data_IF_260447138026
#
_entry.id   IF_260447138026
#
_cell.length_a   1.000
_cell.length_b   1.000
_cell.length_c   1.000
_cell.angle_alpha   90.00
_cell.angle_beta   90.00
_cell.angle_gamma   90.00
#
_symmetry.space_group_name_H-M   'P 1'
#
loop_
_entity.id
_entity.type
_entity.pdbx_description
1 polymer ?
#
# COMPACT_ATOMS: atom_id res chain seq x y z
N UNK A 1 67.33 17.31 -22.83
CA UNK A 1 66.60 18.41 -23.14
C UNK A 1 65.12 17.55 -23.95
N UNK A 2 64.29 16.98 -23.17
CA UNK A 2 64.31 17.15 -21.52
C UNK A 2 63.11 18.20 -21.39
N UNK A 3 62.11 18.74 -21.11
CA UNK A 3 60.78 19.43 -20.62
C UNK A 3 60.00 18.74 -20.25
N UNK A 4 59.47 19.00 -18.87
CA UNK A 4 58.37 18.99 -18.56
C UNK A 4 58.33 19.44 -17.06
N UNK A 5 56.82 19.80 -16.08
CA UNK A 5 55.61 19.72 -16.58
C UNK A 5 54.85 20.42 -17.30
N UNK A 6 53.97 21.48 -16.58
CA UNK A 6 53.11 21.40 -15.67
C UNK A 6 51.70 22.00 -15.49
N UNK A 7 50.34 20.72 -15.49
CA UNK A 7 48.94 20.66 -14.62
C UNK A 7 48.62 22.35 -14.44
N UNK A 8 47.09 22.28 -15.24
CA UNK A 8 46.07 22.43 -14.57
C UNK A 8 44.71 21.77 -15.19
N UNK A 9 43.46 21.73 -14.47
CA UNK A 9 42.66 20.85 -14.56
C UNK A 9 41.75 21.10 -15.60
N UNK A 10 41.08 20.00 -15.86
CA UNK A 10 39.75 20.52 -16.15
C UNK A 10 38.90 18.88 -16.54
N UNK A 11 38.02 18.57 -15.45
CA UNK A 11 37.39 17.10 -15.34
C UNK A 11 36.20 17.14 -14.73
N UNK A 12 35.37 17.14 -16.25
CA UNK A 12 33.52 16.66 -16.04
C UNK A 12 33.36 15.65 -16.52
N UNK A 13 33.07 14.59 -16.20
CA UNK A 13 32.42 13.15 -16.60
C UNK A 13 31.37 13.25 -17.27
N UNK A 14 30.92 12.69 -18.51
CA UNK A 14 29.94 11.95 -18.73
C UNK A 14 28.87 10.79 -18.07
N UNK A 15 28.10 11.75 -17.11
CA UNK A 15 27.16 10.70 -16.63
C UNK A 15 26.12 9.89 -17.77
N UNK A 16 26.73 8.68 -18.20
CA UNK A 16 25.59 8.04 -19.01
C UNK A 16 24.52 7.15 -18.03
N UNK A 17 23.60 8.00 -17.49
CA UNK A 17 22.43 6.92 -16.40
C UNK A 17 21.92 5.93 -17.36
N UNK A 18 22.55 5.07 -16.97
CA UNK A 18 21.85 3.24 -17.53
C UNK A 18 20.74 3.51 -16.75
N UNK A 19 19.66 3.73 -17.07
CA UNK A 19 18.30 3.81 -16.84
C UNK A 19 17.70 2.60 -16.94
N UNK A 20 17.89 1.11 -16.17
CA UNK A 20 17.22 -0.08 -16.47
C UNK A 20 16.07 0.08 -16.23
N UNK A 21 15.55 0.08 -17.07
CA UNK A 21 13.93 -0.22 -17.65
C UNK A 21 13.10 -1.58 -17.47
N UNK A 22 13.18 -1.68 -15.80
CA UNK A 22 12.90 -2.96 -15.21
C UNK A 22 11.26 -2.98 -15.98
N UNK A 23 10.94 -4.04 -16.00
CA UNK A 23 9.62 -4.12 -16.91
C UNK A 23 8.52 -3.91 -15.55
N UNK A 24 7.77 -2.81 -15.12
CA UNK A 24 6.89 -2.53 -14.16
C UNK A 24 6.20 -3.75 -14.54
N UNK A 25 5.81 -4.35 -13.19
CA UNK A 25 5.05 -5.92 -13.73
C UNK A 25 3.46 -5.08 -13.21
N UNK A 26 2.14 -5.78 -14.14
CA UNK A 26 1.47 -5.01 -13.86
C UNK A 26 0.36 -4.95 -12.76
N UNK A 27 1.23 -5.63 -12.05
CA UNK A 27 0.74 -5.50 -10.30
C UNK A 27 1.06 -4.14 -9.67
N UNK A 28 1.95 -3.57 -9.79
CA UNK A 28 2.72 -2.34 -8.94
C UNK A 28 2.23 -1.04 -9.06
N UNK A 29 0.72 -1.21 -8.81
CA UNK A 29 -0.20 -0.17 -9.23
C UNK A 29 -0.03 1.15 -7.86
N UNK A 30 0.89 0.72 -7.22
CA UNK A 30 1.23 1.52 -6.29
C UNK A 30 2.72 2.60 -6.55
N UNK A 31 2.84 3.70 -6.52
CA UNK A 31 4.20 4.44 -6.58
C UNK A 31 4.74 4.65 -5.17
N UNK A 32 4.22 4.93 -4.34
CA UNK A 32 4.69 5.04 -3.26
C UNK A 32 4.12 4.77 -1.71
N UNK A 33 4.67 4.20 -0.52
CA UNK A 33 4.17 3.93 0.72
C UNK A 33 4.20 5.10 1.53
N UNK A 34 3.26 5.69 2.47
CA UNK A 34 3.42 6.59 3.37
C UNK A 34 2.61 6.71 4.49
N UNK A 35 3.01 7.12 5.74
CA UNK A 35 2.42 7.13 7.14
C UNK A 35 1.99 8.24 7.88
N UNK A 36 1.91 8.64 8.42
CA UNK A 36 1.45 9.97 9.55
C UNK A 36 2.10 9.91 10.50
N UNK A 37 2.75 10.78 11.17
CA UNK A 37 3.52 11.09 12.08
C UNK A 37 2.16 11.43 13.30
N UNK A 38 1.90 10.40 14.69
CA UNK A 38 1.25 10.93 15.43
C UNK A 38 0.97 12.34 16.20
N UNK A 39 2.38 12.43 16.25
CA UNK A 39 2.66 13.76 16.79
C UNK A 39 2.55 15.43 16.08
N UNK A 40 2.78 15.09 14.86
CA UNK A 40 2.87 16.44 14.28
C UNK A 40 1.63 16.55 13.04
N UNK A 41 1.05 15.29 12.52
CA UNK A 41 0.01 14.93 11.95
C UNK A 41 0.70 15.19 10.31
N UNK A 42 1.54 15.12 10.16
CA UNK A 42 2.95 15.30 8.80
C UNK A 42 2.92 14.08 8.46
N UNK A 43 2.71 13.82 6.93
CA UNK A 43 3.13 11.98 6.24
C UNK A 43 4.18 12.50 5.75
N UNK A 44 4.78 11.24 5.99
CA UNK A 44 6.31 10.67 5.44
C UNK A 44 6.66 9.35 4.60
N UNK A 45 7.34 9.48 3.61
CA UNK A 45 7.91 8.34 2.93
C UNK A 45 8.07 7.06 3.26
N UNK A 46 7.70 6.24 3.63
CA UNK A 46 8.80 4.74 3.83
C UNK A 46 8.92 4.24 2.72
N UNK A 47 10.42 4.00 2.22
CA UNK A 47 11.34 3.56 1.87
C UNK A 47 11.05 2.15 0.84
N UNK A 48 10.53 1.23 1.26
CA UNK A 48 10.40 0.10 1.00
C UNK A 48 9.08 -0.39 0.86
N UNK A 49 8.51 -1.72 0.52
CA UNK A 49 7.37 -2.15 1.20
C UNK A 49 7.04 -3.01 2.44
N UNK A 50 8.49 -3.72 2.34
CA UNK A 50 8.71 -4.19 3.42
C UNK A 50 8.40 -3.48 4.78
N UNK A 51 9.34 -2.26 5.10
CA UNK A 51 8.96 -1.17 6.25
C UNK A 51 7.55 -0.85 5.96
N UNK A 52 6.70 -0.41 5.06
CA UNK A 52 5.30 -0.10 5.59
C UNK A 52 4.76 -1.32 5.78
N UNK A 53 4.83 -2.67 5.81
CA UNK A 53 4.44 -3.66 5.89
C UNK A 53 4.40 -4.34 7.44
N UNK A 54 5.81 -4.22 7.84
CA UNK A 54 5.99 -4.12 9.07
C UNK A 54 5.55 -3.05 9.99
N UNK A 55 5.20 -1.92 9.48
CA UNK A 55 4.85 -0.21 10.55
C UNK A 55 3.63 -0.27 10.33
N UNK A 56 2.41 -1.26 9.11
CA UNK A 56 1.34 -1.35 9.21
C UNK A 56 0.55 -2.60 10.20
N UNK A 57 1.70 -3.15 10.23
CA UNK A 57 1.29 -4.92 10.97
C UNK A 57 1.13 -4.12 12.25
N UNK A 58 2.12 -3.38 13.46
CA UNK A 58 2.26 -2.73 14.62
C UNK A 58 1.50 -1.06 14.80
N UNK A 59 0.92 -0.77 14.11
CA UNK A 59 0.39 1.08 13.90
C UNK A 59 -0.65 0.96 15.50
N UNK A 60 -1.34 -0.32 15.57
CA UNK A 60 -2.05 0.32 16.53
C UNK A 60 -1.80 0.06 17.85
N UNK A 61 -0.31 -0.66 17.85
CA UNK A 61 -0.29 -0.68 19.12
C UNK A 61 1.14 0.34 19.35
N UNK A 62 1.45 0.87 17.93
CA UNK A 62 2.90 1.49 18.00
C UNK A 62 2.66 2.57 17.13
N UNK A 63 2.53 3.70 17.79
CA UNK A 63 2.18 4.83 16.58
C UNK A 63 3.53 5.05 16.44
N UNK A 64 3.62 6.06 14.87
CA UNK A 64 4.46 6.03 14.10
C UNK A 64 4.92 7.68 14.23
N UNK A 65 6.60 8.00 14.37
CA UNK A 65 7.02 9.16 14.73
C UNK A 65 8.12 9.84 13.78
N UNK A 66 8.18 10.72 13.63
CA UNK A 66 8.91 11.45 12.96
C UNK A 66 10.28 10.75 12.98
N UNK A 67 10.68 10.88 14.57
CA UNK A 67 11.69 10.29 15.04
C UNK A 67 11.98 8.41 14.93
N UNK A 68 11.04 7.99 14.35
CA UNK A 68 10.72 6.30 14.24
C UNK A 68 11.36 6.27 12.36
N UNK A 69 11.48 7.11 11.28
CA UNK A 69 11.87 7.23 10.17
C UNK A 69 13.44 7.67 9.95
N UNK A 70 14.12 7.98 11.34
CA UNK A 70 15.33 7.86 10.98
C UNK A 70 16.12 6.81 10.84
N UNK A 71 15.65 5.75 11.44
CA UNK A 71 15.70 4.65 10.12
C UNK A 71 16.54 4.75 9.27
N UNK A 72 15.80 5.56 8.05
CA UNK A 72 16.44 5.63 6.79
C UNK A 72 16.47 7.47 6.49
N UNK A 73 16.08 8.51 7.27
CA UNK A 73 16.39 9.83 6.86
C UNK A 73 16.84 10.72 8.82
N UNK A 74 18.28 10.46 7.95
CA UNK A 74 18.74 10.07 9.89
C UNK A 74 18.32 11.47 11.00
N UNK A 75 18.50 12.83 9.84
CA UNK A 75 17.75 14.20 10.19
C UNK A 75 16.50 14.83 10.21
N UNK A 76 15.42 13.53 10.25
CA UNK A 76 13.74 14.07 10.16
C UNK A 76 13.77 14.37 12.02
N UNK A 77 12.84 15.10 12.09
CA UNK A 77 11.55 15.58 13.24
C UNK A 77 10.42 16.15 12.78
N UNK A 78 9.58 16.58 13.53
CA UNK A 78 8.46 17.22 13.09
C UNK A 78 8.02 19.05 13.16
N UNK A 79 9.71 19.13 13.09
CA UNK A 79 9.85 20.35 12.20
C UNK A 79 9.66 20.72 10.88
N UNK A 80 9.92 19.52 10.02
CA UNK A 80 10.51 19.70 8.82
C UNK A 80 9.07 19.59 8.03
N UNK A 81 9.26 19.97 6.92
CA UNK A 81 7.68 20.20 6.02
C UNK A 81 7.42 18.64 5.63
N UNK A 82 6.09 18.18 5.71
CA UNK A 82 5.75 16.77 5.25
C UNK A 82 5.81 16.33 3.63
N UNK A 83 6.73 15.32 3.86
CA UNK A 83 7.35 14.60 2.37
C UNK A 83 5.65 14.36 1.32
N UNK A 84 4.84 14.37 1.85
CA UNK A 84 3.54 14.55 0.44
C UNK A 84 2.26 15.51 1.16
N UNK A 85 1.98 16.41 0.74
CA UNK A 85 0.68 17.24 0.99
C UNK A 85 -0.41 16.88 -0.02
N UNK A 86 -1.20 16.50 0.51
CA UNK A 86 -2.82 15.57 -0.07
C UNK A 86 -3.55 16.85 -0.69
N UNK A 87 -2.95 16.94 -2.33
CA UNK A 87 -3.36 18.14 -3.13
C UNK A 87 -4.34 17.48 -3.91
N UNK A 88 -5.14 16.10 -4.00
CA UNK A 88 -6.01 16.03 -4.51
C UNK A 88 -5.72 15.17 -6.17
N UNK A 89 -4.57 15.57 -6.46
CA UNK A 89 -3.83 14.89 -7.82
C UNK A 89 -3.51 13.68 -7.31
N UNK A 90 -3.60 12.59 -6.30
CA UNK A 90 -3.28 11.62 -6.22
C UNK A 90 -4.26 10.64 -5.31
N UNK A 91 -4.53 9.21 -6.18
CA UNK A 91 -5.25 8.64 -5.45
C UNK A 91 -4.88 7.64 -4.55
N UNK A 92 -5.40 7.36 -3.20
CA UNK A 92 -4.84 6.93 -1.98
C UNK A 92 -5.91 6.06 -1.55
N UNK A 93 -5.01 4.56 -1.56
CA UNK A 93 -5.66 3.43 -0.57
C UNK A 93 -5.38 3.08 0.85
N UNK A 94 -5.93 3.08 1.61
CA UNK A 94 -5.70 3.12 3.33
C UNK A 94 -5.98 1.70 3.72
N UNK A 95 -4.81 0.87 3.99
CA UNK A 95 -4.66 -0.18 4.43
C UNK A 95 -5.13 -0.13 6.25
N UNK A 96 -5.90 -0.89 6.43
CA UNK A 96 -6.30 -1.33 8.42
C UNK A 96 -4.81 -1.36 9.01
N UNK A 97 -4.70 -0.73 9.94
CA UNK A 97 -3.51 -1.45 11.09
C UNK A 97 -3.75 -2.65 11.30
N UNK A 98 -3.10 -3.62 11.87
CA UNK A 98 -2.97 -4.85 12.36
C UNK A 98 -3.09 -6.06 11.02
N UNK A 99 -2.80 -5.55 9.87
CA UNK A 99 -2.75 -6.00 8.76
C UNK A 99 -1.42 -6.97 8.61
N UNK A 100 -1.21 -8.21 8.99
CA UNK A 100 0.25 -9.27 9.29
C UNK A 100 0.95 -9.07 8.28
N UNK A 101 2.57 -8.87 8.49
CA UNK A 101 3.47 -8.65 7.17
C UNK A 101 3.38 -10.58 6.52
N UNK A 102 3.71 -10.28 5.28
CA UNK A 102 3.49 -11.83 4.50
C UNK A 102 4.61 -12.80 4.84
N UNK A 103 4.33 -14.33 5.36
CA UNK A 103 5.51 -14.77 5.60
C UNK A 103 7.18 -14.74 4.73
N UNK A 104 8.17 -14.85 5.21
CA UNK A 104 9.41 -15.13 4.42
C UNK A 104 8.96 -15.58 2.84
N UNK A 105 9.93 -15.19 2.10
CA UNK A 105 9.35 -15.33 0.82
C UNK A 105 8.28 -15.46 -0.45
N UNK A 106 6.86 -14.94 0.63
CA UNK A 106 6.03 -14.67 0.30
C UNK A 106 5.55 -12.95 -0.09
N UNK A 107 4.75 -12.86 -0.96
CA UNK A 107 4.13 -11.48 -1.36
C UNK A 107 3.02 -11.51 -0.91
N UNK A 108 2.17 -10.29 -0.31
CA UNK A 108 1.14 -9.72 -0.30
C UNK A 108 0.73 -8.96 -1.82
N UNK A 109 0.01 -8.91 -2.49
CA UNK A 109 -0.40 -8.07 -3.58
C UNK A 109 -1.48 -7.63 -3.89
N UNK A 110 -1.50 -6.07 -4.15
CA UNK A 110 -3.16 -5.71 -4.71
C UNK A 110 -3.23 -5.11 -5.91
N UNK A 111 -4.12 -5.68 -6.28
CA UNK A 111 -4.85 -5.16 -7.86
C UNK A 111 -5.72 -3.79 -7.82
N UNK A 112 -5.05 -2.60 -8.16
CA UNK A 112 -6.60 -2.16 -7.68
C UNK A 112 -7.64 -1.81 -9.22
N UNK A 113 -8.27 -2.26 -8.89
CA UNK A 113 -9.69 -1.91 -10.05
C UNK A 113 -10.09 -0.67 -10.61
N UNK A 114 -10.64 -0.02 -11.50
CA UNK A 114 -11.29 0.83 -12.03
C UNK A 114 -12.32 1.55 -11.39
N UNK A 115 -12.32 2.69 -10.89
CA UNK A 115 -13.07 4.11 -10.49
C UNK A 115 -14.35 3.32 -11.13
N UNK A 116 -15.70 2.96 -10.17
CA UNK A 116 -17.32 3.20 -10.53
C UNK A 116 -17.46 1.37 -10.15
N UNK A 117 -16.25 0.39 -10.38
CA UNK A 117 -16.55 -0.95 -9.84
C UNK A 117 -17.27 -1.28 -8.38
N UNK A 118 -17.75 -2.58 -7.86
CA UNK A 118 -18.02 -3.23 -6.83
C UNK A 118 -17.20 -3.08 -5.52
N UNK A 119 -15.93 -3.26 -5.94
CA UNK A 119 -14.67 -3.30 -5.39
C UNK A 119 -13.59 -2.35 -5.01
N UNK A 120 -12.95 -1.88 -4.24
CA UNK A 120 -12.04 -1.10 -4.86
C UNK A 120 -10.65 -1.43 -5.10
N UNK A 121 -9.75 -3.06 -4.83
CA UNK A 121 -9.49 -3.73 -5.36
C UNK A 121 -9.33 -5.55 -4.92
N UNK A 122 -8.38 -6.35 -5.69
CA UNK A 122 -8.19 -7.70 -5.16
C UNK A 122 -6.96 -7.55 -4.13
N UNK A 123 -7.13 -8.80 -3.32
CA UNK A 123 -6.07 -9.06 -3.02
C UNK A 123 -5.04 -10.42 -3.31
N UNK A 124 -3.95 -10.86 -3.24
CA UNK A 124 -3.22 -12.01 -4.13
C UNK A 124 -2.41 -11.82 -2.58
N UNK A 125 -2.19 -13.32 -2.48
CA UNK A 125 -0.47 -13.83 -2.06
C UNK A 125 -0.06 -14.17 -3.21
N UNK A 126 1.11 -14.22 -3.32
CA UNK A 126 2.28 -15.19 -4.39
C UNK A 126 3.19 -15.90 -3.62
N UNK A 127 3.00 -16.88 -3.80
CA UNK A 127 4.15 -18.02 -3.12
C UNK A 127 5.58 -17.86 -3.15
N UNK A 128 6.44 -18.44 -2.84
CA UNK A 128 8.12 -18.84 -3.27
C UNK A 128 7.91 -19.33 -4.39
N UNK A 129 6.80 -20.30 -5.04
CA UNK A 129 6.89 -21.16 -6.12
C UNK A 129 6.32 -20.45 -7.00
N UNK A 130 5.66 -19.07 -6.65
CA UNK A 130 5.05 -17.90 -7.81
C UNK A 130 3.33 -18.51 -8.09
N UNK A 131 3.34 -19.34 -7.30
CA UNK A 131 1.68 -19.75 -7.34
C UNK A 131 1.09 -18.76 -6.46
N UNK A 132 0.09 -18.06 -7.34
CA UNK A 132 -0.85 -17.47 -6.70
C UNK A 132 -2.41 -17.53 -6.45
N UNK A 133 -2.45 -17.25 -5.11
CA UNK A 133 -3.28 -17.58 -4.18
C UNK A 133 -4.40 -16.41 -3.90
N UNK A 134 -5.72 -16.45 -4.01
CA UNK A 134 -6.89 -15.39 -4.04
C UNK A 134 -8.13 -15.73 -2.76
N UNK A 135 -7.33 -16.73 -2.32
CA UNK A 135 -8.34 -16.70 -1.15
C UNK A 135 -7.94 -17.75 0.09
N UNK A 136 -8.88 -17.07 1.43
CA UNK A 136 -7.56 -17.96 2.93
C UNK A 136 -8.13 -19.97 2.31
N UNK A 137 -8.84 -20.14 1.63
CA UNK A 137 -9.26 -21.62 1.66
C UNK A 137 -7.84 -22.18 0.48
N UNK A 138 -7.41 -21.11 -0.22
CA UNK A 138 -6.70 -21.14 -1.44
C UNK A 138 -5.04 -21.38 -0.52
N UNK A 139 -5.36 -20.77 0.12
CA UNK A 139 -3.80 -20.58 1.27
C UNK A 139 -4.38 -22.54 2.06
N UNK A 140 -5.12 -22.54 2.81
CA UNK A 140 -5.52 -23.26 3.42
C UNK A 140 -4.89 -24.82 2.73
N UNK A 141 -5.79 -25.23 1.31
CA UNK A 141 -5.35 -26.39 0.48
C UNK A 141 -3.84 -26.11 0.17
N UNK A 142 -3.17 -24.80 0.24
CA UNK A 142 -1.88 -24.61 -0.43
C UNK A 142 -0.99 -25.67 0.49
N UNK A 143 -1.58 -24.96 1.95
CA UNK A 143 -0.33 -25.73 3.34
C UNK A 143 -0.85 -26.73 3.32
N UNK A 144 -1.82 -27.55 3.08
CA UNK A 144 -1.84 -29.14 2.90
C UNK A 144 -1.27 -29.88 1.70
N UNK A 145 -1.42 -29.31 0.62
CA UNK A 145 -0.49 -29.70 -0.73
C UNK A 145 1.03 -29.60 -0.06
N UNK A 146 1.45 -28.91 0.51
CA UNK A 146 3.04 -28.48 0.77
C UNK A 146 3.20 -28.44 2.29
N UNK A 147 3.46 -29.70 3.07
CA UNK A 147 3.70 -29.80 4.08
C UNK A 147 5.25 -29.00 4.53
N UNK A 148 6.20 -28.80 3.51
CA UNK A 148 7.02 -27.90 3.76
C UNK A 148 7.63 -26.80 4.78
N UNK A 149 6.09 -25.92 5.16
CA UNK A 149 5.88 -25.06 5.45
C UNK A 149 5.39 -25.02 6.80
N UNK A 150 6.11 -26.14 7.91
CA UNK A 150 4.72 -26.37 9.17
C UNK A 150 4.80 -25.22 10.13
N UNK A 151 5.76 -24.19 9.63
CA UNK A 151 5.35 -23.13 10.62
C UNK A 151 4.81 -21.71 10.49
N UNK A 152 3.91 -22.24 8.90
CA UNK A 152 3.16 -20.96 8.47
C UNK A 152 1.96 -21.55 9.20
N UNK A 153 1.13 -20.42 9.90
CA UNK A 153 0.16 -20.42 10.04
C UNK A 153 -0.99 -19.65 9.22
N UNK A 154 -2.40 -19.97 9.54
CA UNK A 154 -3.64 -18.87 8.65
C UNK A 154 -3.70 -17.40 9.07
N UNK A 155 -3.09 -16.86 10.40
CA UNK A 155 -2.84 -15.79 10.59
C UNK A 155 -1.91 -14.98 10.11
N UNK A 156 -1.08 -15.45 9.50
CA UNK A 156 -0.05 -14.46 8.80
C UNK A 156 -0.61 -14.01 7.63
N UNK A 157 -1.78 -14.56 7.39
CA UNK A 157 -2.56 -14.54 5.50
C UNK A 157 -3.63 -13.43 5.72
N UNK A 158 -3.59 -12.16 5.31
CA UNK A 158 -5.02 -10.89 5.22
C UNK A 158 -5.59 -10.99 3.92
N UNK A 159 -6.98 -11.09 3.08
CA UNK A 159 -7.46 -10.81 2.12
C UNK A 159 -8.04 -9.66 2.28
N UNK A 160 -7.64 -9.00 3.40
CA UNK A 160 -8.65 -7.58 3.96
C UNK A 160 -7.82 -6.24 2.40
N UNK A 161 -9.07 -5.52 1.76
CA UNK A 161 -9.01 -4.73 0.71
C UNK A 161 -8.63 -4.05 1.86
N UNK A 162 -8.06 -2.83 1.23
CA UNK A 162 -8.21 -1.35 1.53
C UNK A 162 -9.00 -0.32 0.92
N UNK A 163 -9.12 0.59 1.97
CA UNK A 163 -10.22 1.73 1.77
C UNK A 163 -9.61 2.62 0.48
N UNK A 164 -10.20 2.95 -0.25
CA UNK A 164 -10.14 4.17 -0.79
C UNK A 164 -10.07 5.69 -0.69
N UNK A 165 -9.22 6.45 -0.23
CA UNK A 165 -9.54 7.91 0.21
C UNK A 165 -10.50 8.35 -0.45
N UNK A 166 -11.02 8.72 -1.66
CA UNK A 166 -11.80 9.07 -2.51
C UNK A 166 -13.00 8.45 -2.36
N UNK A 167 -13.70 9.33 -2.23
CA UNK A 167 -15.51 9.17 -2.03
C UNK A 167 -16.21 8.68 -3.28
N UNK A 168 -17.43 7.95 -2.92
CA UNK A 168 -17.79 7.59 -4.55
C UNK A 168 -16.64 6.88 -5.78
N UNK A 169 -15.79 6.11 -4.64
CA UNK A 169 -14.82 5.35 -6.22
C UNK A 169 -15.51 3.75 -6.03
N UNK A 170 -15.98 3.57 -5.03
CA UNK A 170 -17.31 1.88 -5.29
C UNK A 170 -18.08 2.56 -5.48
N UNK A 171 -18.78 1.69 -6.58
CA UNK A 171 -20.22 2.21 -6.91
C UNK A 171 -20.80 1.43 -5.21
N UNK A 172 -21.61 2.41 -4.62
CA UNK A 172 -22.67 2.20 -3.49
C UNK A 172 -23.63 0.97 -4.26
N UNK A 173 -24.03 0.19 -3.78
CA UNK A 173 -24.73 -0.69 -4.31
C UNK A 173 -26.52 -0.61 -4.03
N UNK A 174 -27.02 -0.11 -4.66
CA UNK A 174 -28.09 0.28 -4.65
C UNK A 174 -29.00 -0.66 -4.35
N UNK A 175 -29.60 -0.28 -3.22
CA UNK A 175 -30.26 -1.73 -2.35
C UNK A 175 -31.38 -2.04 -3.58
N UNK A 176 -31.67 -2.97 -4.10
CA UNK A 176 -32.77 -3.74 -4.70
C UNK A 176 -33.81 -3.22 -4.06
N UNK A 177 -34.84 -2.51 -4.10
CA UNK A 177 -36.36 -2.11 -3.73
C UNK A 177 -37.38 -3.82 -3.68
N UNK A 178 -37.15 -4.37 -2.85
CA UNK A 178 -38.07 -5.54 -2.80
C UNK A 178 -39.72 -4.93 -1.77
N UNK A 179 -40.24 -4.17 -2.99
CA UNK A 179 -41.58 -3.37 -2.51
C UNK A 179 -42.55 -4.99 -2.20
N UNK A 180 -42.18 -5.46 -0.72
CA UNK A 180 -43.30 -6.05 -0.54
C UNK A 180 -44.45 -5.62 0.36
N UNK A 181 -45.35 -5.51 0.19
CA UNK A 181 -47.07 -4.84 0.86
C UNK A 181 -46.69 -5.38 2.06
N UNK A 182 -47.28 -4.34 3.57
CA UNK A 182 -46.74 -4.13 4.18
C UNK A 182 -45.82 -2.74 4.98
N UNK A 183 -46.54 -2.24 5.86
CA UNK A 183 -45.94 -0.91 6.41
C UNK A 183 -44.77 -1.42 7.16
N UNK A 184 -43.66 -0.79 7.31
CA UNK A 184 -42.57 -0.63 8.48
C UNK A 184 -41.33 -0.05 7.51
N UNK A 185 -40.77 1.03 7.33
CA UNK A 185 -39.82 1.07 6.35
C UNK A 185 -38.25 1.45 7.61
N UNK A 186 -37.77 0.80 7.91
CA UNK A 186 -36.64 0.47 8.54
C UNK A 186 -35.54 0.25 7.62
N UNK A 187 -34.99 1.43 7.68
CA UNK A 187 -33.93 2.26 6.80
C UNK A 187 -32.56 1.74 8.05
N UNK A 188 -32.05 0.34 7.41
CA UNK A 188 -31.06 -0.03 7.62
C UNK A 188 -29.86 0.25 6.90
N UNK A 189 -29.31 1.55 7.45
CA UNK A 189 -28.10 2.22 6.61
C UNK A 189 -26.78 1.03 7.18
N UNK A 190 -25.98 0.83 6.00
CA UNK A 190 -25.53 -0.11 5.84
C UNK A 190 -23.45 0.51 5.69
N UNK A 191 -23.40 1.70 6.42
CA UNK A 191 -22.64 2.17 7.32
C UNK A 191 -22.91 3.27 7.78
N UNK A 192 -22.38 3.11 9.44
CA UNK A 192 -22.05 3.73 9.95
C UNK A 192 -20.34 4.07 10.26
N UNK A 193 -19.86 4.79 10.02
CA UNK A 193 -18.66 5.31 10.04
C UNK A 193 -17.89 6.37 11.02
N UNK A 194 -19.12 6.71 11.74
CA UNK A 194 -19.16 7.65 12.49
C UNK A 194 -18.09 8.16 13.32
N UNK A 195 -17.24 9.44 13.93
CA UNK A 195 -16.09 9.74 15.08
C UNK A 195 -15.19 9.10 15.17
N UNK A 196 -14.55 7.70 15.66
CA UNK A 196 -13.81 7.06 16.29
C UNK A 196 -12.83 6.63 15.31
N UNK A 197 -12.82 6.15 14.19
CA UNK A 197 -11.72 5.96 13.60
C UNK A 197 -10.96 6.44 12.72
N UNK A 198 -10.97 7.75 12.46
CA UNK A 198 -10.27 8.77 12.46
C UNK A 198 -8.52 8.29 12.30
N UNK A 199 -8.43 8.19 13.46
CA UNK A 199 -7.01 7.89 14.14
C UNK A 199 -5.85 6.02 13.66
N UNK A 200 -7.06 5.67 12.68
CA UNK A 200 -6.24 3.93 12.24
C UNK A 200 -6.01 4.69 10.50
N UNK A 201 -6.46 5.62 10.29
CA UNK A 201 -6.18 6.02 9.38
C UNK A 201 -5.20 6.30 8.46
N UNK A 202 -3.64 6.69 9.46
CA UNK A 202 -2.72 7.32 9.33
C UNK A 202 -1.87 6.78 8.71
N UNK A 203 -1.64 5.08 7.93
CA UNK A 203 -0.78 4.45 6.81
C UNK A 203 -1.29 4.28 5.26
N UNK A 204 -0.94 4.75 4.18
CA UNK A 204 -1.69 4.89 2.89
C UNK A 204 -0.64 4.51 1.72
N UNK A 205 -1.32 4.24 0.54
CA UNK A 205 -0.41 3.88 -0.32
C UNK A 205 -0.20 4.44 -1.46
N UNK A 206 0.04 5.61 -2.14
CA UNK A 206 -0.52 6.01 -3.50
C UNK A 206 -0.39 4.81 -4.68
N UNK A 207 -1.38 5.29 -4.95
CA UNK A 207 -1.84 4.51 -6.14
C UNK A 207 -1.78 5.25 -7.51
N UNK A 208 -1.08 4.49 -8.81
CA UNK A 208 -1.28 4.68 -10.18
C UNK A 208 -2.68 3.77 -10.44
N UNK A 209 -3.36 5.05 -11.40
CA UNK A 209 -4.26 4.01 -12.14
C UNK A 209 -4.01 4.04 -13.91
N UNK A 210 -3.84 2.79 -13.94
CA UNK A 210 -3.95 2.41 -15.65
C UNK A 210 -5.34 3.19 -16.20
N UNK A 211 -4.89 4.77 -16.50
CA UNK A 211 -6.58 5.41 -17.39
C UNK A 211 -6.55 4.92 -18.87
N UNK A 212 -7.01 3.96 -19.09
CA UNK A 212 -7.54 4.19 -20.78
C UNK A 212 -6.67 3.30 -21.48
N UNK A 213 -7.71 2.18 -21.82
CA UNK A 213 -7.66 1.14 -22.99
C UNK A 213 -6.23 0.06 -23.02
N UNK A 214 -5.11 0.60 -22.31
CA UNK A 214 -3.90 -0.28 -22.54
C UNK A 214 -3.65 -1.42 -21.34
N UNK A 215 -2.88 -2.38 -21.77
CA UNK A 215 -3.25 -3.37 -20.53
C UNK A 215 -2.39 -2.94 -19.63
N UNK A 216 -2.61 -2.91 -17.79
CA UNK A 216 -2.58 -3.27 -17.13
C UNK A 216 -3.23 -4.81 -17.42
#
# INVERSE_FOLDING_TARGET
>A
MEGKPNRSNAAIGNKTSFSKKTSKRVWDSIAAYTVQCERCSKWRFIPTKEKYEEIRERLAEQPFFCETAREWRSDLSCNDEPDVIQDGNWRWAIDKPSIPQPPPGWQRILRIRAKGGTKFADVYYVTPSSKRLRSMTEVQSYLIEHPEYPCLTASQFSFQIPSPLEENYVRKRHARSITLHGDTTMRVNPTSWVGTLLHMLRIQLKVEVCEGSSAC
#
